data_IF_973375242849
#
_entry.id   IF_973375242849
#
_cell.length_a   1.000
_cell.length_b   1.000
_cell.length_c   1.000
_cell.angle_alpha   90.00
_cell.angle_beta   90.00
_cell.angle_gamma   90.00
#
_symmetry.space_group_name_H-M   'P 1'
#
loop_
_entity.id
_entity.type
_entity.pdbx_description
1 polymer ?
#
# COMPACT_ATOMS: atom_id res chain seq x y z
N UNK A 1 0.05 -9.30 1.95
CA UNK A 1 -0.42 -7.60 0.89
C UNK A 1 0.11 -6.66 2.05
N UNK A 2 1.41 -5.74 1.39
CA UNK A 2 1.82 -4.78 2.19
C UNK A 2 0.78 -3.70 1.67
N UNK A 3 -0.23 -2.53 2.62
CA UNK A 3 -1.13 -1.86 2.12
C UNK A 3 -0.68 0.30 1.66
N UNK A 4 -1.34 0.62 1.30
CA UNK A 4 -1.07 2.12 1.06
C UNK A 4 -0.61 2.46 2.68
N UNK A 5 -1.19 2.27 3.39
CA UNK A 5 -1.03 3.50 4.66
C UNK A 5 -0.38 2.80 5.25
N UNK A 6 0.33 1.46 5.64
CA UNK A 6 1.37 0.95 5.82
C UNK A 6 3.16 2.04 5.24
N UNK A 7 2.99 1.34 4.15
CA UNK A 7 4.00 2.09 3.66
C UNK A 7 4.25 3.80 3.84
N UNK A 8 3.05 4.03 3.56
CA UNK A 8 3.15 6.03 3.89
C UNK A 8 3.64 6.13 5.56
N UNK A 9 3.60 5.26 6.77
CA UNK A 9 3.66 5.14 7.54
C UNK A 9 5.33 5.09 8.20
N UNK A 10 5.24 4.15 6.75
CA UNK A 10 7.07 3.28 7.15
C UNK A 10 8.07 4.94 6.63
N UNK A 11 7.21 5.30 5.06
CA UNK A 11 7.94 6.46 4.46
C UNK A 11 8.09 7.50 5.57
N UNK A 12 7.18 8.19 5.94
CA UNK A 12 7.08 9.58 6.66
C UNK A 12 7.95 9.29 8.44
N UNK A 13 8.25 7.99 8.32
CA UNK A 13 8.60 8.19 10.22
C UNK A 13 7.49 8.62 11.13
N UNK A 14 6.37 8.28 10.56
CA UNK A 14 5.43 8.98 11.48
C UNK A 14 5.68 8.12 13.29
N UNK A 15 5.41 8.95 14.11
CA UNK A 15 5.67 8.82 15.10
C UNK A 15 4.18 8.59 16.00
N UNK A 16 3.93 6.93 15.97
CA UNK A 16 2.20 6.76 16.41
C UNK A 16 2.51 4.88 17.23
N UNK A 17 1.78 4.78 17.67
CA UNK A 17 1.26 3.88 18.85
C UNK A 17 2.07 2.38 17.89
N UNK A 18 1.55 2.25 16.79
CA UNK A 18 1.97 0.98 16.27
C UNK A 18 3.17 1.33 15.35
N UNK A 19 3.79 1.78 15.18
CA UNK A 19 5.14 2.08 14.62
C UNK A 19 6.23 1.19 14.85
N UNK A 20 6.40 0.47 15.95
CA UNK A 20 6.52 -0.81 16.62
C UNK A 20 6.44 -2.01 15.66
N UNK A 21 4.89 -2.37 15.60
CA UNK A 21 4.05 -3.23 14.89
C UNK A 21 4.83 -3.10 13.11
N UNK A 22 5.06 -2.17 12.94
CA UNK A 22 5.49 -1.93 11.63
C UNK A 22 6.97 -2.41 10.97
N UNK A 23 7.49 -1.76 12.12
CA UNK A 23 9.66 -2.28 12.73
C UNK A 23 9.18 -3.88 12.41
N UNK A 24 8.57 -4.23 13.45
CA UNK A 24 8.96 -5.75 13.50
C UNK A 24 7.90 -6.80 11.87
N UNK A 25 7.06 -6.13 11.67
CA UNK A 25 6.85 -6.63 9.96
C UNK A 25 8.09 -6.74 9.55
N UNK A 26 8.50 -5.73 9.01
CA UNK A 26 9.80 -5.61 8.35
C UNK A 26 11.19 -6.18 8.59
N UNK A 27 11.12 -6.16 9.81
CA UNK A 27 12.75 -6.60 10.41
C UNK A 27 11.89 -8.43 10.49
N UNK A 28 11.55 -8.97 10.71
CA UNK A 28 10.64 -10.41 10.11
C UNK A 28 10.66 -10.84 9.07
N UNK A 29 11.25 -10.54 8.20
CA UNK A 29 11.74 -10.49 6.28
C UNK A 29 11.67 -12.21 5.80
N UNK A 30 12.16 -12.96 7.09
CA UNK A 30 12.63 -14.28 6.52
C UNK A 30 10.62 -15.08 6.76
N UNK A 31 10.54 -14.42 7.38
CA UNK A 31 8.45 -15.03 7.87
C UNK A 31 7.70 -14.98 6.90
N UNK A 32 7.53 -13.87 5.97
CA UNK A 32 6.59 -13.24 4.98
C UNK A 32 7.59 -12.69 3.86
N UNK A 33 6.89 -13.39 2.28
CA UNK A 33 7.25 -12.73 1.14
C UNK A 33 6.58 -11.72 1.26
N UNK A 34 7.11 -10.35 1.01
CA UNK A 34 6.25 -9.04 0.85
C UNK A 34 5.65 -8.92 -0.75
N UNK A 35 4.30 -8.54 -0.35
CA UNK A 35 3.50 -8.37 -1.66
C UNK A 35 2.86 -6.98 -1.96
N UNK A 36 2.97 -6.71 -3.07
CA UNK A 36 2.31 -5.08 -2.90
C UNK A 36 1.07 -5.41 -4.41
N UNK A 37 0.61 -3.92 -4.64
CA UNK A 37 0.33 -4.36 -6.04
C UNK A 37 0.99 -2.71 -7.28
N UNK A 38 0.67 -2.42 -7.77
CA UNK A 38 1.07 -1.51 -9.21
C UNK A 38 0.18 0.04 -8.54
N UNK A 39 -1.62 -0.72 -8.21
CA UNK A 39 -1.77 0.69 -8.20
C UNK A 39 -2.00 1.13 -6.69
N UNK A 40 -1.47 -0.24 -5.59
CA UNK A 40 -0.98 0.67 -4.12
C UNK A 40 0.26 1.98 -4.53
N UNK A 41 1.35 1.23 -5.45
CA UNK A 41 2.63 1.90 -5.56
C UNK A 41 1.94 3.62 -6.26
N UNK A 42 1.27 3.54 -7.38
CA UNK A 42 1.05 4.59 -7.46
C UNK A 42 0.16 5.54 -6.42
N UNK A 43 -0.41 4.75 -5.87
CA UNK A 43 -1.01 6.10 -4.87
C UNK A 43 -0.37 6.06 -3.60
N UNK A 44 0.61 5.42 -2.93
CA UNK A 44 2.19 5.93 -2.30
C UNK A 44 2.96 7.00 -2.79
N UNK A 45 3.02 6.87 -4.31
CA UNK A 45 4.02 8.06 -4.99
C UNK A 45 3.42 8.96 -4.97
N UNK A 46 1.95 9.22 -4.99
CA UNK A 46 1.00 10.37 -5.50
C UNK A 46 0.58 11.02 -4.20
N UNK A 47 0.54 9.81 -2.82
CA UNK A 47 0.25 10.81 -1.57
C UNK A 47 1.44 11.52 -0.89
N UNK A 48 2.75 10.55 -0.95
CA UNK A 48 3.96 10.62 -0.66
C UNK A 48 4.11 12.76 -0.94
N UNK A 49 4.34 12.36 -2.47
CA UNK A 49 4.52 13.53 -3.24
C UNK A 49 3.98 14.95 -3.03
N UNK A 50 2.37 14.82 -2.54
CA UNK A 50 1.32 15.89 -2.08
C UNK A 50 2.14 16.24 -0.81
N UNK A 51 2.41 15.31 0.11
CA UNK A 51 2.80 15.37 1.66
C UNK A 51 4.17 16.20 1.63
N UNK A 52 5.24 15.32 1.13
CA UNK A 52 6.42 16.00 1.12
C UNK A 52 6.58 17.32 0.26
N UNK A 53 5.68 17.77 -0.30
CA UNK A 53 5.10 19.23 -1.01
C UNK A 53 4.96 20.09 -0.29
N UNK A 54 4.18 19.69 0.30
CA UNK A 54 3.32 20.62 1.30
C UNK A 54 2.37 21.95 0.99
N UNK A 55 2.23 21.50 -0.31
CA UNK A 55 1.23 22.19 -1.77
C UNK A 55 0.02 21.06 -1.53
N UNK A 56 -1.00 21.79 -2.56
CA UNK A 56 -2.24 20.79 -2.87
C UNK A 56 -1.91 20.93 -4.66
N UNK A 57 -2.30 20.01 -4.81
CA UNK A 57 -2.19 18.92 -6.29
C UNK A 57 -2.03 20.03 -7.37
N UNK A 58 -3.04 21.04 -7.05
CA UNK A 58 -3.31 22.03 -7.92
C UNK A 58 -2.06 22.51 -8.20
N UNK A 59 -1.31 23.30 -7.08
CA UNK A 59 -0.43 24.10 -6.74
C UNK A 59 0.70 23.31 -7.43
N UNK A 60 1.19 22.20 -7.13
CA UNK A 60 2.29 21.27 -7.29
C UNK A 60 2.15 21.40 -8.94
N UNK A 61 0.97 20.73 -9.80
CA UNK A 61 1.06 20.78 -11.34
C UNK A 61 1.81 22.21 -11.81
N UNK A 62 1.72 22.97 -11.23
CA UNK A 62 2.36 24.15 -11.68
C UNK A 62 3.91 24.62 -11.86
N UNK A 63 4.26 23.78 -10.62
CA UNK A 63 5.98 24.34 -9.88
C UNK A 63 6.39 23.09 -10.71
N UNK A 64 7.08 23.07 -11.60
CA UNK A 64 7.77 22.19 -12.54
C UNK A 64 9.17 21.95 -11.15
N UNK A 65 9.89 22.81 -10.99
CA UNK A 65 11.05 22.90 -10.20
C UNK A 65 10.74 22.02 -8.80
N UNK A 66 9.46 22.11 -7.68
CA UNK A 66 9.22 21.49 -7.19
C UNK A 66 8.64 20.38 -7.07
N UNK A 67 8.27 19.84 -8.31
CA UNK A 67 7.78 18.56 -9.06
C UNK A 67 9.12 17.34 -8.99
N UNK A 68 10.28 18.23 -9.74
CA UNK A 68 11.57 18.04 -10.14
C UNK A 68 12.26 17.32 -9.00
N UNK A 69 12.67 18.16 -7.62
CA UNK A 69 12.87 18.13 -6.17
C UNK A 69 12.02 16.52 -5.47
N UNK A 70 10.73 16.29 -6.15
CA UNK A 70 9.97 15.21 -5.49
C UNK A 70 10.13 14.22 -6.09
N UNK A 71 11.12 13.48 -7.31
CA UNK A 71 11.21 12.69 -8.15
C UNK A 71 11.90 12.00 -7.15
N UNK A 72 12.80 12.00 -6.18
CA UNK A 72 13.60 11.13 -4.97
C UNK A 72 12.84 10.31 -4.28
N UNK A 73 11.38 10.92 -4.34
CA UNK A 73 10.55 10.02 -3.84
C UNK A 73 10.72 8.89 -4.37
N UNK A 74 10.48 8.99 -5.96
CA UNK A 74 10.13 7.39 -6.57
C UNK A 74 11.47 6.75 -6.49
N UNK A 75 12.41 7.18 -6.14
CA UNK A 75 13.62 6.53 -5.99
C UNK A 75 13.78 5.54 -4.43
N UNK A 76 13.35 6.54 -3.58
CA UNK A 76 13.02 5.77 -2.17
C UNK A 76 12.20 5.00 -2.22
N UNK A 77 11.53 4.85 -2.95
CA UNK A 77 10.35 3.71 -2.65
C UNK A 77 10.92 2.56 -3.88
N UNK A 78 11.50 3.15 -4.81
CA UNK A 78 12.24 1.60 -5.58
C UNK A 78 13.13 1.05 -4.59
N UNK A 79 13.84 1.60 -3.98
CA UNK A 79 15.05 0.94 -3.26
C UNK A 79 14.39 0.41 -2.25
N UNK A 80 13.10 0.52 -1.35
CA UNK A 80 12.52 0.18 -0.28
C UNK A 80 12.24 -1.67 -0.91
N UNK A 81 11.54 -1.12 -1.96
CA UNK A 81 10.80 -2.56 -2.50
C UNK A 81 12.20 -3.81 -2.71
N UNK A 82 12.74 -3.39 -3.41
CA UNK A 82 14.11 -3.84 -3.77
C UNK A 82 14.74 -4.71 -2.45
N UNK A 83 14.92 -3.58 -1.57
CA UNK A 83 15.51 -4.13 -0.61
C UNK A 83 15.19 -5.25 0.33
N UNK A 84 13.49 -4.95 0.51
CA UNK A 84 13.16 -6.53 0.73
C UNK A 84 12.08 -7.55 -0.19
N UNK A 85 12.58 -7.21 -1.52
CA UNK A 85 12.45 -8.12 -1.87
C UNK A 85 10.86 -8.31 -2.44
N UNK A 86 10.35 -7.31 -2.62
CA UNK A 86 8.77 -7.37 -3.00
C UNK A 86 8.38 -7.57 -3.92
N UNK A 87 7.31 -8.95 -4.52
CA UNK A 87 6.06 -9.20 -5.10
C UNK A 87 5.58 -8.05 -5.40
N UNK A 88 5.36 -7.49 -6.71
CA UNK A 88 4.86 -6.47 -7.16
C UNK A 88 3.55 -7.35 -8.37
N UNK A 89 2.40 -7.03 -7.83
CA UNK A 89 1.28 -7.90 -8.97
C UNK A 89 0.95 -6.43 -10.15
N UNK A 90 0.84 -6.66 -11.05
CA UNK A 90 0.42 -5.76 -12.13
C UNK A 90 -1.36 -5.85 -11.77
N UNK A 91 -2.28 -5.16 -12.02
CA UNK A 91 -3.14 -5.15 -11.87
C UNK A 91 -3.48 -4.96 -13.27
N UNK A 92 -4.64 -5.73 -14.12
CA UNK A 92 -5.28 -5.71 -14.86
C UNK A 92 -6.53 -5.49 -14.99
N UNK A 93 -7.02 -5.63 -16.26
CA UNK A 93 -8.45 -5.60 -16.69
C UNK A 93 -9.85 -6.34 -15.74
N UNK A 94 -9.20 -7.45 -15.97
CA UNK A 94 -9.82 -8.85 -15.25
C UNK A 94 -10.16 -8.57 -13.76
N UNK A 95 -9.47 -7.76 -13.01
CA UNK A 95 -9.09 -7.25 -11.95
C UNK A 95 -10.46 -6.35 -11.70
N UNK A 96 -10.75 -6.14 -12.66
CA UNK A 96 -11.96 -4.71 -12.13
C UNK A 96 -13.19 -5.23 -12.03
N UNK A 97 -12.83 -5.98 -12.94
CA UNK A 97 -14.79 -7.09 -13.54
C UNK A 97 -14.53 -7.59 -12.05
N UNK A 98 -13.73 -8.19 -11.52
CA UNK A 98 -13.67 -9.27 -10.53
C UNK A 98 -14.52 -8.12 -9.04
N UNK A 99 -14.25 -7.02 -9.04
CA UNK A 99 -14.49 -6.05 -8.06
C UNK A 99 -16.05 -6.25 -7.90
N UNK A 100 -16.57 -6.04 -8.65
CA UNK A 100 -18.07 -6.07 -8.38
C UNK A 100 -18.49 -7.47 -7.64
N UNK A 101 -17.82 -8.61 -8.06
CA UNK A 101 -18.36 -9.53 -6.56
C UNK A 101 -17.32 -9.49 -5.42
N UNK A 102 -15.90 -8.63 -5.14
CA UNK A 102 -15.98 -8.43 -3.87
C UNK A 102 -16.84 -7.23 -3.32
N UNK A 103 -17.04 -5.99 -3.83
CA UNK A 103 -18.20 -5.35 -3.56
C UNK A 103 -19.23 -5.92 -2.57
N UNK A 104 -19.88 -7.17 -3.68
CA UNK A 104 -21.09 -7.67 -2.72
C UNK A 104 -20.81 -8.81 -2.01
N UNK A 105 -19.52 -9.08 -2.08
CA UNK A 105 -19.01 -10.66 -0.61
C UNK A 105 -18.78 -9.82 0.49
N UNK A 106 -17.89 -8.54 0.19
CA UNK A 106 -17.18 -7.98 1.37
C UNK A 106 -17.31 -6.39 1.46
N UNK A 107 -18.40 -5.82 0.77
CA UNK A 107 -18.54 -4.87 1.00
C UNK A 107 -17.37 -3.54 0.78
N UNK A 108 -16.04 -4.18 0.58
CA UNK A 108 -15.00 -3.51 -0.17
C UNK A 108 -14.82 -2.74 -1.06
N UNK A 109 -14.35 -1.30 -1.46
CA UNK A 109 -14.59 -0.41 -2.31
C UNK A 109 -13.25 0.13 -3.08
N UNK A 110 -13.25 0.17 -4.01
CA UNK A 110 -11.98 1.26 -4.88
C UNK A 110 -10.76 0.10 -4.68
N UNK A 111 -9.61 0.58 -4.03
CA UNK A 111 -8.61 0.27 -4.40
C UNK A 111 -8.68 -0.91 -3.28
N UNK A 112 -9.31 -0.91 -2.16
CA UNK A 112 -9.36 -2.47 -1.06
C UNK A 112 -10.11 -3.79 -2.04
N UNK A 113 -10.82 -3.20 -2.71
CA UNK A 113 -11.84 -4.43 -3.99
C UNK A 113 -10.48 -4.74 -4.57
N UNK A 114 -9.93 -3.85 -5.03
CA UNK A 114 -8.94 -4.24 -5.90
C UNK A 114 -7.87 -5.05 -5.70
N UNK A 115 -7.52 -4.52 -4.19
CA UNK A 115 -6.76 -5.53 -3.57
C UNK A 115 -6.71 -6.87 -3.14
N UNK A 116 -8.43 -7.06 -2.69
CA UNK A 116 -8.81 -7.91 -2.48
C UNK A 116 -8.79 -9.00 -3.59
N UNK A 117 -9.12 -8.37 -4.85
CA UNK A 117 -9.43 -9.43 -6.00
C UNK A 117 -8.31 -10.11 -5.98
N UNK A 118 -7.23 -9.46 -6.33
CA UNK A 118 -5.92 -10.06 -6.21
C UNK A 118 -5.38 -10.91 -5.38
N UNK A 119 -5.42 -10.65 -4.12
CA UNK A 119 -5.61 -11.24 -2.86
C UNK A 119 -5.87 -12.85 -3.33
N UNK A 120 -7.06 -13.01 -3.76
CA UNK A 120 -8.07 -14.06 -3.66
C UNK A 120 -7.74 -14.65 -4.97
N UNK A 121 -6.93 -14.16 -6.29
CA UNK A 121 -6.41 -14.43 -7.65
C UNK A 121 -5.02 -15.56 -6.74
N UNK A 122 -4.29 -15.25 -6.17
CA UNK A 122 -3.12 -15.49 -5.64
C UNK A 122 -3.03 -16.04 -4.39
N UNK A 123 -4.72 -16.81 -3.89
CA UNK A 123 -4.24 -17.06 -2.69
C UNK A 123 -3.41 -16.47 -1.39
N UNK A 124 -3.89 -15.09 -0.93
CA UNK A 124 -2.93 -14.57 -0.42
C UNK A 124 -3.80 -14.28 0.93
N UNK A 125 -3.52 -14.92 2.35
CA UNK A 125 -4.17 -14.49 3.47
C UNK A 125 -3.55 -14.17 4.34
N UNK A 126 -2.88 -13.20 4.41
CA UNK A 126 -1.71 -12.13 5.15
C UNK A 126 -2.19 -10.94 4.42
N UNK A 127 -2.64 -9.54 5.23
CA UNK A 127 -3.01 -8.22 4.86
C UNK A 127 -2.30 -7.62 5.74
N UNK A 128 -1.29 -6.69 5.96
CA UNK A 128 -0.32 -5.54 7.14
C UNK A 128 -1.29 -4.17 6.12
N UNK A 129 -2.21 -3.83 7.52
CA UNK A 129 -2.95 -2.41 6.91
C UNK A 129 -3.53 -1.81 8.41
N UNK A 130 -3.49 -0.57 8.74
CA UNK A 130 -4.45 -0.20 9.80
C UNK A 130 -6.03 -0.02 9.90
N UNK A 131 -6.21 -0.35 8.57
CA UNK A 131 -7.66 0.24 8.43
C UNK A 131 -8.40 -1.16 8.45
N UNK A 132 -9.23 -1.01 9.28
CA UNK A 132 -10.54 -2.18 9.28
C UNK A 132 -10.92 -2.49 8.60
N UNK A 133 -11.34 -2.04 7.17
CA UNK A 133 -12.08 -2.32 6.36
C UNK A 133 -11.86 -3.99 5.96
N UNK A 134 -11.12 -4.42 5.82
CA UNK A 134 -10.65 -6.13 5.73
C UNK A 134 -11.26 -6.72 6.76
N UNK A 135 -11.97 -6.20 7.74
CA UNK A 135 -11.84 -7.34 8.96
C UNK A 135 -13.06 -8.33 8.88
N UNK A 136 -14.28 -8.18 7.98
CA UNK A 136 -14.92 -8.97 7.74
C UNK A 136 -15.14 -9.80 6.51
N UNK A 137 -13.59 -10.34 6.35
CA UNK A 137 -12.91 -11.07 5.07
C UNK A 137 -12.03 -12.44 5.51
N UNK A 138 -11.89 -13.21 4.67
CA UNK A 138 -11.14 -13.83 4.55
C UNK A 138 -9.61 -13.87 5.13
N UNK A 139 -9.32 -12.79 5.07
CA UNK A 139 -7.50 -12.56 5.13
C UNK A 139 -7.23 -12.42 6.95
N UNK A 140 -6.08 -12.29 6.92
CA UNK A 140 -5.30 -12.00 8.55
C UNK A 140 -4.79 -10.58 8.62
N UNK A 141 -5.12 -9.98 9.16
CA UNK A 141 -4.34 -8.47 9.88
C UNK A 141 -3.56 -9.09 10.35
N UNK A 142 -1.83 -8.67 9.76
CA UNK A 142 -0.90 -9.03 10.55
C UNK A 142 0.16 -7.92 11.47
N UNK A 143 -0.98 -6.89 11.65
CA UNK A 143 -0.58 -5.56 12.27
C UNK A 143 -1.51 -5.48 13.64
N UNK A 144 -2.51 -6.05 13.47
CA UNK A 144 -3.43 -5.79 14.79
C UNK A 144 -3.01 -7.42 15.70
N UNK A 145 -2.38 -7.29 16.48
CA UNK A 145 -2.65 -8.28 17.75
C UNK A 145 -3.35 -7.84 18.53
N UNK A 146 -4.22 -8.52 19.16
CA UNK A 146 -5.19 -8.56 20.49
C UNK A 146 -4.38 -8.91 22.05
#
# INVERSE_FOLDING_TARGET
MVDTNVLIYTFLDIDMPQKQNIKELFEASNRFQYVTTTRIIDEVIFKLVIISSGKKLKQLKKDRELLEKQTSIITMIKNFLKDFNFKVYEIKEKHYWKMIDIIKEYGLLGNDALTMAIMKENNLKYVATFDNDFADTYVENVLIYE
#
